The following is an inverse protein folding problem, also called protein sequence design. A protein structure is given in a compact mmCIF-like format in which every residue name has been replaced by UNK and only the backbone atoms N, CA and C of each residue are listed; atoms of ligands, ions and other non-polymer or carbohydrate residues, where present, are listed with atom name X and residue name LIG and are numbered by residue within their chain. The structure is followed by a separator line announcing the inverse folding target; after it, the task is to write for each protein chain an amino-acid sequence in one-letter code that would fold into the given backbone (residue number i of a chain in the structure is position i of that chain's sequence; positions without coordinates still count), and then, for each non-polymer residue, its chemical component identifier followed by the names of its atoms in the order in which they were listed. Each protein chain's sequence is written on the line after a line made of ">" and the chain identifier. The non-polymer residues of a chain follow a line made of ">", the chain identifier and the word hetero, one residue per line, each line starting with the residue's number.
data_IF_843901149599
#
_entry.id   IF_843901149599
#
_cell.length_a   1.000
_cell.length_b   1.000
_cell.length_c   1.000
_cell.angle_alpha   90.00
_cell.angle_beta   90.00
_cell.angle_gamma   90.00
#
_symmetry.space_group_name_H-M   'P 1'
#
loop_
_entity.id
_entity.type
_entity.pdbx_description
1 polymer ?
#
# COMPACT_ATOMS: atom_id res chain seq x y z
N UNK A 1 -5.28 -5.00 35.49
CA UNK A 1 -4.22 -4.40 35.65
C UNK A 1 -3.61 -3.52 33.87
N UNK A 2 -3.24 -2.67 33.52
CA UNK A 2 -2.73 -1.83 32.65
C UNK A 2 -1.14 -2.04 33.21
N UNK A 3 -0.35 -3.27 32.14
CA UNK A 3 0.79 -3.07 31.90
C UNK A 3 1.21 -1.21 31.82
N UNK A 4 2.29 -0.61 32.39
CA UNK A 4 3.04 0.60 32.01
C UNK A 4 3.52 0.25 30.48
N UNK A 5 3.26 1.11 29.53
CA UNK A 5 3.94 1.06 28.21
C UNK A 5 5.07 0.63 27.82
N UNK A 6 5.92 1.07 29.10
CA UNK A 6 7.67 1.20 29.01
C UNK A 6 7.79 -0.46 29.63
N UNK A 7 7.31 -1.05 30.30
CA UNK A 7 7.23 -2.45 30.84
C UNK A 7 7.48 -3.44 29.06
N UNK A 8 7.00 -3.02 28.41
CA UNK A 8 6.65 -4.10 27.40
C UNK A 8 8.41 -3.84 26.19
N UNK A 9 8.76 -5.61 25.59
CA UNK A 9 9.58 -5.80 25.18
C UNK A 9 9.86 -4.93 23.81
N UNK A 10 11.40 -4.53 23.95
CA UNK A 10 11.56 -3.72 22.64
C UNK A 10 12.22 -4.26 22.08
N UNK A 11 12.17 -6.31 21.98
CA UNK A 11 12.66 -7.00 20.91
C UNK A 11 11.72 -7.07 20.02
N UNK A 12 12.22 -7.23 18.75
CA UNK A 12 11.56 -7.55 17.88
C UNK A 12 10.73 -9.44 17.90
N UNK A 13 9.91 -9.13 17.64
CA UNK A 13 8.45 -10.47 18.09
C UNK A 13 9.32 -11.76 16.41
N UNK A 14 9.31 -12.51 16.72
CA UNK A 14 9.92 -13.93 16.06
C UNK A 14 8.39 -14.36 15.03
N UNK A 15 8.79 -13.87 13.23
CA UNK A 15 7.30 -14.88 12.78
C UNK A 15 7.69 -16.09 12.57
N UNK A 16 6.91 -16.95 12.77
CA UNK A 16 7.32 -18.35 13.05
C UNK A 16 6.43 -18.81 12.08
N UNK A 17 6.02 -18.27 10.88
CA UNK A 17 5.88 -18.73 9.20
C UNK A 17 7.24 -18.56 8.66
N UNK A 18 8.48 -17.95 8.79
CA UNK A 18 9.51 -17.58 8.00
C UNK A 18 10.92 -17.85 8.97
N UNK A 19 12.22 -18.19 8.15
CA UNK A 19 13.18 -18.22 8.92
C UNK A 19 13.55 -17.09 9.06
N UNK A 20 14.66 -16.66 10.40
CA UNK A 20 15.32 -15.24 10.14
C UNK A 20 14.57 -14.08 10.53
N UNK A 21 12.85 -14.36 10.51
CA UNK A 21 11.85 -13.42 10.30
C UNK A 21 11.37 -12.67 11.80
N UNK A 22 11.29 -11.22 11.53
CA UNK A 22 10.61 -10.78 12.55
C UNK A 22 9.32 -9.89 12.25
N UNK A 23 8.45 -9.66 13.80
CA UNK A 23 7.63 -8.68 13.19
C UNK A 23 7.81 -7.57 14.08
N UNK A 24 7.14 -6.53 14.38
CA UNK A 24 7.63 -5.28 15.49
C UNK A 24 7.45 -5.56 16.46
N UNK A 25 8.50 -5.07 17.41
CA UNK A 25 8.36 -4.95 19.17
C UNK A 25 7.11 -5.01 20.07
N UNK A 26 6.71 -5.53 20.60
CA UNK A 26 5.57 -5.31 21.44
C UNK A 26 5.10 -3.78 21.97
N UNK A 27 6.65 -3.02 22.24
CA UNK A 27 6.58 -1.74 22.42
C UNK A 27 6.04 -0.88 21.30
N UNK A 28 7.02 -1.26 20.44
CA UNK A 28 6.54 -0.35 19.00
C UNK A 28 5.61 -0.74 18.57
N UNK A 29 4.17 -1.80 18.96
CA UNK A 29 3.10 -1.68 18.30
C UNK A 29 2.42 -0.84 19.07
N UNK A 30 2.75 -1.04 20.75
CA UNK A 30 2.03 0.45 21.51
C UNK A 30 1.98 1.66 20.99
N UNK A 31 2.95 1.94 20.28
CA UNK A 31 3.25 3.40 20.04
C UNK A 31 2.63 4.09 18.33
N UNK A 32 2.95 2.67 17.53
CA UNK A 32 2.84 2.97 16.31
C UNK A 32 1.00 2.17 15.48
N UNK A 33 0.76 1.99 16.34
CA UNK A 33 -0.72 1.22 16.14
C UNK A 33 -1.68 1.70 17.13
N UNK A 34 -2.51 1.07 16.97
CA UNK A 34 -3.93 1.59 17.69
C UNK A 34 -5.12 1.43 17.13
N UNK A 35 -6.03 0.57 18.02
CA UNK A 35 -7.22 -0.34 17.49
C UNK A 35 -8.90 -0.03 17.12
N UNK A 36 -8.27 1.95 16.86
CA UNK A 36 -9.31 2.74 16.01
C UNK A 36 -8.24 3.99 15.71
N UNK A 37 -8.92 4.41 14.38
CA UNK A 37 -7.98 5.66 13.41
C UNK A 37 -8.49 6.40 13.60
N UNK A 38 -7.93 7.70 13.08
CA UNK A 38 -8.64 9.10 13.42
C UNK A 38 -10.15 9.20 12.32
N UNK A 39 -10.03 8.46 11.58
CA UNK A 39 -11.26 8.82 10.61
C UNK A 39 -12.47 9.89 11.27
N UNK A 40 -13.00 10.33 10.58
CA UNK A 40 -14.10 11.70 10.89
C UNK A 40 -15.42 11.35 10.25
N UNK A 41 -15.04 11.05 8.88
CA UNK A 41 -16.43 10.55 8.00
C UNK A 41 -16.09 11.07 6.68
N UNK A 42 -16.92 10.31 5.65
CA UNK A 42 -16.59 11.24 4.16
C UNK A 42 -17.04 12.03 3.66
N UNK A 43 -16.95 13.36 3.44
CA UNK A 43 -17.32 14.36 2.48
C UNK A 43 -18.04 14.37 1.53
N UNK A 44 -17.92 13.30 0.58
CA UNK A 44 -18.73 13.05 -0.90
C UNK A 44 -18.94 12.34 -1.23
N UNK A 45 -19.90 11.39 -0.10
CA UNK A 45 -20.76 10.03 -0.21
C UNK A 45 -21.67 9.83 -1.48
N UNK A 46 -21.60 9.17 -2.22
CA UNK A 46 -22.38 8.84 -3.49
C UNK A 46 -22.12 10.25 -4.13
N UNK A 47 -21.24 10.95 -4.45
CA UNK A 47 -20.66 12.26 -5.37
C UNK A 47 -20.80 11.51 -6.80
N UNK A 48 -20.08 10.43 -7.32
CA UNK A 48 -19.64 10.05 -8.49
C UNK A 48 -20.74 8.98 -8.62
N UNK A 49 -22.17 9.16 -9.18
CA UNK A 49 -22.71 7.94 -9.79
C UNK A 49 -22.75 7.40 -11.27
N UNK A 50 -22.25 7.94 -12.04
CA UNK A 50 -22.09 7.24 -13.83
C UNK A 50 -20.94 5.98 -13.34
N UNK A 51 -20.53 5.26 -12.28
CA UNK A 51 -19.93 3.92 -12.45
C UNK A 51 -19.18 3.73 -13.87
N UNK A 52 -18.36 4.52 -14.65
CA UNK A 52 -17.50 4.24 -15.47
C UNK A 52 -16.05 4.63 -14.62
N UNK A 53 -15.82 5.75 -13.73
CA UNK A 53 -14.40 5.65 -13.23
C UNK A 53 -13.74 4.57 -11.96
N UNK A 54 -12.86 3.78 -12.26
CA UNK A 54 -12.09 2.95 -11.24
C UNK A 54 -11.52 3.48 -10.35
N UNK A 55 -10.29 3.17 -9.37
CA UNK A 55 -8.99 2.66 -9.10
C UNK A 55 -8.42 1.70 -9.30
N UNK A 56 -7.02 1.54 -10.08
CA UNK A 56 -6.38 0.35 -9.88
C UNK A 56 -4.66 0.82 -8.77
N UNK A 57 -5.53 -0.01 -7.63
CA UNK A 57 -4.43 -0.50 -6.74
C UNK A 57 -3.36 -1.52 -7.03
N UNK A 58 -2.09 -1.14 -6.70
CA UNK A 58 -0.83 -1.73 -6.87
C UNK A 58 -0.29 -1.93 -5.46
N UNK A 59 -0.56 -2.98 -5.18
CA UNK A 59 -0.58 -3.63 -3.87
C UNK A 59 1.14 -4.17 -3.28
N UNK A 60 1.56 -4.97 -2.88
CA UNK A 60 2.73 -5.05 -2.40
C UNK A 60 2.49 -6.79 -2.05
N UNK A 61 2.99 -7.91 -2.48
CA UNK A 61 2.66 -9.13 -3.18
C UNK A 61 3.48 -10.01 -2.37
N UNK A 62 4.66 -9.06 -1.86
CA UNK A 62 6.08 -9.94 -0.71
C UNK A 62 6.00 -9.40 0.73
N UNK A 63 5.77 -10.50 1.99
CA UNK A 63 5.83 -9.58 2.87
C UNK A 63 7.46 -9.39 3.63
N UNK A 64 8.12 -10.40 3.47
CA UNK A 64 9.66 -10.17 3.95
C UNK A 64 10.51 -9.18 3.12
N UNK A 65 11.18 -8.35 3.90
CA UNK A 65 12.02 -7.27 3.56
C UNK A 65 13.24 -7.39 4.04
N UNK A 66 14.41 -8.18 3.33
CA UNK A 66 15.75 -8.52 3.95
C UNK A 66 16.52 -7.09 4.16
N UNK A 67 16.72 -6.91 5.62
CA UNK A 67 17.54 -6.00 6.46
C UNK A 67 18.90 -6.17 6.26
N UNK A 68 19.55 -5.38 6.11
CA UNK A 68 21.31 -4.95 6.12
C UNK A 68 21.89 -6.31 7.33
N UNK A 69 21.21 -6.74 8.37
CA UNK A 69 22.01 -8.01 8.99
C UNK A 69 21.75 -8.60 8.91
N UNK A 70 20.75 -9.32 7.77
CA UNK A 70 20.57 -10.20 7.24
C UNK A 70 19.23 -11.28 7.95
N UNK A 71 18.32 -10.14 8.94
CA UNK A 71 16.97 -11.00 9.15
C UNK A 71 16.16 -9.64 8.40
N UNK A 72 14.93 -10.83 8.52
CA UNK A 72 13.73 -10.06 7.56
C UNK A 72 13.16 -9.40 8.30
N UNK A 73 12.33 -8.41 7.96
CA UNK A 73 11.04 -7.36 8.58
C UNK A 73 9.74 -7.68 8.42
N UNK A 74 9.08 -8.59 8.85
CA UNK A 74 7.69 -9.13 8.81
C UNK A 74 7.10 -8.13 8.35
N UNK A 75 6.70 -7.64 7.30
CA UNK A 75 5.84 -5.92 7.08
C UNK A 75 4.46 -7.00 5.44
N UNK A 76 4.62 -5.85 4.75
CA UNK A 76 3.03 -5.87 3.92
C UNK A 76 2.58 -4.58 3.53
N UNK A 77 1.68 -4.13 3.10
CA UNK A 77 1.25 -2.55 2.74
C UNK A 77 0.40 -2.28 4.39
N UNK A 78 0.55 -1.40 4.64
CA UNK A 78 0.03 -0.64 6.17
C UNK A 78 -1.51 -0.91 6.23
N UNK A 79 -2.62 -1.73 6.56
CA UNK A 79 -3.51 -1.51 6.22
C UNK A 79 -4.61 -0.66 6.16
N UNK A 80 -4.32 0.87 7.52
CA UNK A 80 -4.77 1.78 7.60
C UNK A 80 -4.44 2.81 6.17
N UNK A 81 -3.58 3.05 5.63
CA UNK A 81 -2.60 3.93 4.53
C UNK A 81 -3.62 3.26 3.39
N UNK A 82 -3.73 1.96 3.19
CA UNK A 82 -4.76 1.06 2.05
C UNK A 82 -6.09 1.50 2.17
N UNK A 83 -6.48 0.96 3.61
CA UNK A 83 -7.85 1.08 3.63
C UNK A 83 -8.79 2.35 3.66
N UNK A 84 -8.34 3.25 4.38
CA UNK A 84 -8.86 4.62 4.30
C UNK A 84 -9.10 5.35 3.31
N UNK A 85 -7.82 5.65 2.55
CA UNK A 85 -8.11 6.00 1.15
C UNK A 85 -9.42 5.53 0.75
N UNK A 86 -9.09 4.38 0.64
CA UNK A 86 -9.96 3.33 0.03
C UNK A 86 -11.78 3.31 0.29
N UNK A 87 -12.19 3.50 1.61
CA UNK A 87 -13.06 3.88 2.11
C UNK A 87 -13.44 5.13 1.52
N UNK A 88 -13.26 6.13 1.27
CA UNK A 88 -13.49 7.93 0.83
C UNK A 88 -13.76 7.60 -0.35
N UNK A 89 -13.00 6.49 -1.55
CA UNK A 89 -12.91 6.63 -2.73
C UNK A 89 -14.23 5.89 -3.00
N UNK A 90 -14.44 4.34 -2.79
CA UNK A 90 -15.26 3.48 -2.38
C UNK A 90 -16.83 4.42 -1.99
N UNK A 91 -16.68 5.37 -1.27
CA UNK A 91 -18.22 5.83 -0.64
C UNK A 91 -18.25 6.76 -1.51
N UNK A 92 -17.50 7.82 -2.04
CA UNK A 92 -17.59 8.71 -3.03
C UNK A 92 -18.22 8.23 -4.51
N UNK A 93 -17.83 6.73 -4.74
CA UNK A 93 -19.08 5.87 -5.58
C UNK A 93 -18.02 5.14 -6.67
N UNK A 94 -16.46 5.37 -6.75
CA UNK A 94 -15.27 4.37 -6.82
C UNK A 94 -15.17 3.16 -6.99
N UNK A 95 -15.56 2.34 -8.12
CA UNK A 95 -14.96 0.80 -7.55
C UNK A 95 -12.87 0.70 -7.58
N UNK A 96 -12.70 -0.38 -7.24
CA UNK A 96 -11.27 -0.35 -6.76
C UNK A 96 -11.09 -1.80 -7.29
N UNK A 97 -9.86 -2.27 -8.62
CA UNK A 97 -9.30 -3.06 -8.98
C UNK A 97 -8.39 -3.37 -8.07
N UNK A 98 -7.93 -4.50 -7.69
CA UNK A 98 -6.69 -4.78 -6.86
C UNK A 98 -5.55 -5.51 -7.87
N UNK A 99 -4.29 -5.02 -8.16
CA UNK A 99 -3.55 -5.72 -8.53
C UNK A 99 -2.14 -5.88 -8.06
N UNK A 100 -1.28 -7.17 -8.24
CA UNK A 100 0.45 -7.15 -7.65
C UNK A 100 0.93 -7.56 -8.79
N UNK A 101 2.09 -7.32 -8.32
CA UNK A 101 3.05 -7.79 -10.11
C UNK A 101 2.76 -9.20 -10.83
N UNK A 102 2.85 -10.31 -9.65
CA UNK A 102 2.68 -11.42 -10.01
C UNK A 102 1.34 -12.38 -10.28
N UNK A 103 0.80 -11.43 -9.57
CA UNK A 103 -1.33 -11.88 -9.43
C UNK A 103 -1.23 -12.70 -7.50
N UNK A 104 0.15 -12.87 -7.05
CA UNK A 104 0.02 -13.43 -5.68
C UNK A 104 -1.05 -12.47 -4.72
N UNK A 105 -1.49 -13.56 -3.72
CA UNK A 105 -2.11 -12.30 -2.80
C UNK A 105 -1.86 -11.36 -2.31
N UNK A 106 -2.48 -10.31 -2.12
CA UNK A 106 -1.63 -9.07 -1.39
C UNK A 106 -1.31 -9.34 0.52
N UNK A 107 -0.38 -8.58 0.67
CA UNK A 107 0.36 -9.03 1.74
C UNK A 107 -0.07 -7.55 2.66
N UNK A 108 -0.16 -8.01 3.85
CA UNK A 108 -0.75 -6.54 4.73
C UNK A 108 -0.15 -6.90 5.97
N UNK A 109 0.37 -6.03 6.88
CA UNK A 109 0.84 -5.81 8.26
C UNK A 109 -0.34 -5.96 8.97
N UNK A 110 -0.67 -6.76 9.03
CA UNK A 110 -2.12 -7.14 9.54
C UNK A 110 -1.57 -7.05 11.00
N UNK A 111 -0.90 -6.90 11.96
CA UNK A 111 -0.27 -6.36 13.03
C UNK A 111 -1.09 -5.06 13.34
N UNK A 112 -1.19 -4.34 12.88
CA UNK A 112 -1.49 -2.56 12.43
C UNK A 112 -2.99 -2.48 12.00
N UNK A 113 -3.59 -4.04 11.91
CA UNK A 113 -5.18 -3.64 11.79
C UNK A 113 -5.82 -2.97 12.66
N UNK A 114 -6.73 -1.97 12.61
CA UNK A 114 -7.22 -1.23 13.46
C UNK A 114 -8.60 -1.91 13.77
N UNK A 115 -8.43 -3.29 14.34
CA UNK A 115 -9.86 -3.92 14.65
C UNK A 115 -11.42 -3.74 15.30
N UNK A 116 -11.25 -2.59 15.87
CA UNK A 116 -12.10 -2.09 16.49
C UNK A 116 -13.13 -0.60 16.01
N UNK A 117 -12.16 -0.61 13.86
CA UNK A 117 -12.84 0.37 13.08
C UNK A 117 -13.82 -0.15 12.27
N UNK A 118 -14.92 0.21 12.01
CA UNK A 118 -15.94 -0.31 11.65
C UNK A 118 -15.85 0.43 9.83
N UNK A 119 -15.50 1.68 10.15
CA UNK A 119 -15.01 1.71 8.20
C UNK A 119 -13.75 0.74 7.70
N UNK A 120 -12.73 0.98 8.95
CA UNK A 120 -11.67 -0.20 8.00
C UNK A 120 -12.51 -1.45 7.98
N UNK A 121 -12.83 -1.97 8.94
CA UNK A 121 -13.09 -3.14 8.90
C UNK A 121 -13.78 -3.71 7.56
N UNK A 122 -15.16 -2.78 7.28
CA UNK A 122 -16.16 -3.05 6.65
C UNK A 122 -15.23 -2.82 4.70
N UNK A 123 -14.54 -2.07 4.69
CA UNK A 123 -13.49 -1.81 3.75
C UNK A 123 -13.06 -3.09 3.32
N UNK A 124 -12.28 -3.32 4.51
CA UNK A 124 -11.42 -4.92 4.11
C UNK A 124 -12.33 -5.86 3.82
N UNK A 125 -13.51 -6.32 4.53
CA UNK A 125 -14.28 -7.42 3.85
C UNK A 125 -14.77 -7.20 2.69
N UNK A 126 -14.96 -5.66 2.06
CA UNK A 126 -15.35 -5.68 0.82
C UNK A 126 -14.44 -5.79 0.02
N UNK A 127 -13.09 -5.67 -0.29
CA UNK A 127 -11.88 -5.93 -1.01
C UNK A 127 -10.88 -7.03 -0.31
N UNK A 128 -11.42 -7.87 0.52
CA UNK A 128 -10.90 -9.15 1.16
C UNK A 128 -10.69 -10.53 -0.63
N UNK A 129 -11.82 -10.30 -1.41
CA UNK A 129 -11.96 -11.30 -2.14
C UNK A 129 -11.23 -11.02 -3.45
N UNK A 130 -10.91 -9.65 -3.86
CA UNK A 130 -9.48 -9.12 -4.76
C UNK A 130 -8.54 -8.83 -4.33
N UNK A 131 -8.11 -8.51 -2.80
CA UNK A 131 -6.95 -8.81 -2.30
C UNK A 131 -6.21 -10.18 -2.14
N UNK A 132 -7.08 -11.31 -1.81
CA UNK A 132 -6.44 -12.72 -2.34
C UNK A 132 -6.51 -13.29 -3.41
N UNK A 133 -6.97 -12.81 -4.27
CA UNK A 133 -7.33 -12.67 -5.82
C UNK A 133 -6.90 -11.58 -6.77
N UNK A 134 -5.95 -10.81 -6.74
CA UNK A 134 -5.41 -9.83 -7.42
C UNK A 134 -5.08 -10.05 -8.61
N UNK A 135 -5.23 -9.38 -9.75
CA UNK A 135 -4.97 -9.08 -11.08
C UNK A 135 -3.37 -9.16 -11.12
N UNK A 136 -3.15 -9.94 -12.22
CA UNK A 136 -1.76 -9.51 -12.59
C UNK A 136 -1.67 -8.03 -13.29
N UNK A 137 -0.62 -7.60 -12.50
CA UNK A 137 -0.04 -6.47 -13.28
C UNK A 137 -0.03 -6.28 -14.93
N UNK A 138 0.82 -7.14 -14.94
CA UNK A 138 1.53 -7.41 -16.26
C UNK A 138 0.18 -7.60 -17.52
N UNK A 139 -0.95 -8.06 -17.12
CA UNK A 139 -1.67 -8.23 -17.78
C UNK A 139 -2.45 -7.09 -17.85
N UNK A 140 -3.41 -6.72 -16.72
CA UNK A 140 -3.80 -5.26 -16.61
C UNK A 140 -2.77 -3.98 -17.26
N UNK A 141 -1.52 -4.16 -17.33
CA UNK A 141 -1.07 -2.85 -17.79
C UNK A 141 -0.62 -2.97 -19.63
N UNK A 142 -0.89 -4.22 -20.14
CA UNK A 142 -1.00 -4.59 -21.38
C UNK A 142 -2.39 -3.82 -22.01
N UNK A 143 -2.96 -4.16 -21.48
CA UNK A 143 -4.62 -3.64 -21.57
C UNK A 143 -4.71 -2.14 -21.42
N UNK A 144 -4.00 -1.55 -20.96
CA UNK A 144 -3.99 0.25 -20.59
C UNK A 144 -3.76 1.04 -22.37
N UNK A 145 -5.10 1.98 -22.38
CA UNK A 145 -4.96 2.57 -23.36
C UNK A 145 -5.81 3.96 -23.53
N UNK A 146 -5.91 4.63 -24.13
CA UNK A 146 -6.43 6.29 -23.52
C UNK A 146 -7.87 6.08 -22.81
N UNK A 147 -8.63 5.58 -23.31
CA UNK A 147 -10.21 4.62 -23.20
C UNK A 147 -10.23 3.72 -21.75
N UNK A 148 -9.05 3.55 -21.15
CA UNK A 148 -9.25 2.57 -20.00
C UNK A 148 -10.15 3.08 -18.66
N UNK A 149 -11.02 2.75 -17.57
CA UNK A 149 -11.59 3.04 -16.99
C UNK A 149 -11.21 3.07 -15.78
N UNK A 150 -9.50 3.41 -15.60
CA UNK A 150 -8.74 3.95 -14.34
C UNK A 150 -8.75 5.32 -14.33
N UNK A 151 -9.48 6.08 -13.33
CA UNK A 151 -9.17 7.52 -13.31
C UNK A 151 -7.74 8.08 -12.18
N UNK A 152 -7.27 6.81 -11.32
CA UNK A 152 -6.31 7.02 -10.55
C UNK A 152 -5.53 5.44 -10.58
N UNK A 153 -4.40 5.65 -10.52
CA UNK A 153 -3.32 4.41 -9.64
C UNK A 153 -3.11 4.43 -8.25
N UNK A 154 -3.75 3.82 -7.18
CA UNK A 154 -3.10 4.26 -5.89
C UNK A 154 -2.00 3.09 -5.73
N UNK A 155 -1.11 3.69 -4.62
CA UNK A 155 0.20 2.63 -4.11
C UNK A 155 -0.09 3.11 -2.94
N UNK A 156 -0.66 2.02 -1.59
CA UNK A 156 -0.46 2.19 -0.38
C UNK A 156 1.35 2.16 -0.37
N UNK A 157 1.21 2.68 0.79
CA UNK A 157 2.93 1.99 1.84
C UNK A 157 3.19 0.55 2.56
N UNK A 158 3.15 1.13 3.76
CA UNK A 158 4.16 0.29 4.53
C UNK A 158 5.30 -0.58 4.09
N UNK A 159 6.46 -0.80 4.49
CA UNK A 159 7.56 -1.42 4.22
C UNK A 159 7.88 -2.53 2.88
N UNK A 160 6.65 -3.57 2.70
CA UNK A 160 5.99 -4.36 1.67
C UNK A 160 6.29 -3.47 0.22
N UNK A 161 6.18 -2.11 0.21
CA UNK A 161 6.46 -1.46 -1.02
C UNK A 161 7.93 -1.59 -1.25
N UNK A 162 8.29 -1.24 -0.90
CA UNK A 162 9.64 -1.58 -1.36
C UNK A 162 10.37 -2.58 -2.24
N UNK A 163 9.87 -3.70 -1.67
CA UNK A 163 9.88 -5.04 -2.43
C UNK A 163 9.60 -5.31 -4.10
N UNK A 164 10.70 -5.13 -5.01
CA UNK A 164 9.53 -5.75 -6.12
C UNK A 164 9.07 -4.20 -6.97
N UNK A 165 8.17 -3.69 -6.07
CA UNK A 165 7.71 -2.55 -6.62
C UNK A 165 8.48 -1.14 -7.68
N UNK A 166 9.58 -1.20 -7.19
CA UNK A 166 10.27 -0.23 -7.18
C UNK A 166 11.26 -0.32 -8.85
N UNK A 167 11.67 -1.82 -8.54
CA UNK A 167 12.53 -2.81 -9.47
C UNK A 167 11.53 -3.10 -10.52
N UNK A 168 10.47 -2.95 -10.90
CA UNK A 168 9.19 -3.20 -11.56
C UNK A 168 9.07 -2.60 -12.93
N UNK A 169 9.59 -3.06 -13.86
CA UNK A 169 8.81 -2.25 -15.48
C UNK A 169 7.88 -2.49 -15.62
N UNK A 170 6.90 -3.44 -15.42
CA UNK A 170 5.23 -3.08 -15.39
C UNK A 170 4.67 -2.29 -14.54
N UNK A 171 5.56 -1.58 -13.57
CA UNK A 171 4.94 -0.81 -12.73
C UNK A 171 5.18 0.30 -13.06
N UNK A 172 6.54 0.53 -13.85
CA UNK A 172 7.21 2.08 -14.57
C UNK A 172 6.43 2.15 -15.36
N UNK A 173 5.71 1.11 -16.62
CA UNK A 173 4.95 0.96 -17.69
C UNK A 173 3.33 1.67 -17.04
N UNK A 174 2.64 1.18 -16.00
CA UNK A 174 1.66 1.78 -15.29
C UNK A 174 1.87 3.32 -14.95
N UNK A 175 2.91 3.89 -14.36
CA UNK A 175 3.27 5.15 -13.70
C UNK A 175 3.12 5.70 -15.55
N UNK A 176 3.84 5.51 -16.23
CA UNK A 176 3.82 6.37 -17.27
C UNK A 176 3.01 6.53 -18.45
N UNK A 177 1.79 5.38 -18.74
CA UNK A 177 0.65 5.64 -19.05
C UNK A 177 -0.50 6.52 -18.09
N UNK A 178 -0.26 6.31 -16.58
CA UNK A 178 -0.81 7.35 -16.00
C UNK A 178 -0.72 8.92 -16.35
N UNK A 179 0.87 8.79 -16.50
CA UNK A 179 1.31 10.05 -16.71
C UNK A 179 0.57 10.93 -18.44
N UNK A 180 0.98 9.84 -19.24
CA UNK A 180 0.34 10.39 -20.44
C UNK A 180 -0.60 10.62 -21.00
N UNK A 181 -1.76 10.31 -19.90
CA UNK A 181 -3.15 10.36 -19.87
C UNK A 181 -3.97 11.22 -18.73
N UNK A 182 -3.10 11.90 -18.30
CA UNK A 182 -3.37 12.89 -17.21
C UNK A 182 -4.19 11.72 -16.10
N UNK A 183 -3.85 11.15 -15.83
CA UNK A 183 -4.75 9.69 -14.91
C UNK A 183 -3.76 10.20 -13.42
N UNK A 184 -4.78 9.98 -11.88
CA UNK A 184 -3.75 10.86 -11.10
C UNK A 184 -2.80 9.39 -10.89
N UNK A 185 -2.13 9.59 -9.67
CA UNK A 185 -1.13 8.65 -8.72
C UNK A 185 -1.49 9.44 -7.74
N UNK A 186 -1.74 8.54 -6.60
CA UNK A 186 -2.01 8.83 -5.18
C UNK A 186 -0.85 7.84 -4.41
N UNK A 187 -0.31 8.11 -3.87
CA UNK A 187 0.85 7.22 -3.01
C UNK A 187 1.11 8.29 -1.44
N UNK A 188 1.84 7.65 -0.57
CA UNK A 188 2.17 7.83 0.69
C UNK A 188 3.28 6.81 1.68
N UNK A 189 3.73 7.07 1.72
CA UNK A 189 4.80 6.95 3.45
C UNK A 189 6.06 6.08 2.49
N UNK A 190 6.19 4.87 2.23
CA UNK A 190 7.03 3.97 1.75
C UNK A 190 6.63 3.36 0.14
N UNK A 191 5.23 3.83 -0.47
CA UNK A 191 4.51 3.77 -1.36
C UNK A 191 4.78 4.39 -3.03
N UNK A 192 5.66 5.68 -2.59
CA UNK A 192 6.47 6.62 -3.48
C UNK A 192 7.86 5.68 -3.33
N UNK A 193 8.72 4.87 -3.05
CA UNK A 193 9.16 4.02 -3.25
C UNK A 193 9.04 3.23 -5.52
N UNK A 194 7.99 3.05 -5.00
CA UNK A 194 6.90 2.21 -6.74
C UNK A 194 7.59 3.90 -7.46
N UNK A 195 7.45 4.83 -7.14
CA UNK A 195 8.13 5.74 -8.52
C UNK A 195 9.44 5.83 -8.84
N UNK A 196 10.21 5.14 -8.26
CA UNK A 196 11.18 4.58 -8.39
C UNK A 196 11.56 3.93 -10.62
N UNK A 197 10.27 3.06 -10.44
CA UNK A 197 10.32 2.02 -11.21
C UNK A 197 9.82 3.08 -12.78
N UNK A 198 9.75 4.22 -13.04
CA UNK A 198 9.02 5.00 -13.67
C UNK A 198 10.33 5.52 -14.38
N UNK A 199 11.36 5.44 -13.67
CA UNK A 199 12.68 5.77 -14.34
C UNK A 199 13.70 4.68 -14.28
N UNK A 200 13.41 3.38 -15.01
CA UNK A 200 13.91 2.11 -14.70
C UNK A 200 14.71 2.61 -16.59
N UNK A 201 15.68 2.30 -16.72
CA UNK A 201 16.32 2.45 -18.25
C UNK A 201 16.18 3.52 -19.28
N UNK A 202 16.22 4.64 -18.56
CA UNK A 202 15.92 5.95 -18.52
C UNK A 202 16.96 6.86 -18.15
N UNK A 203 17.57 7.50 -19.11
CA UNK A 203 18.20 9.08 -18.50
C UNK A 203 17.93 10.10 -17.36
N UNK A 204 16.42 10.35 -17.63
CA UNK A 204 15.77 10.83 -16.65
C UNK A 204 14.53 10.16 -16.28
N UNK A 205 14.07 10.55 -15.05
CA UNK A 205 12.58 9.98 -14.62
C UNK A 205 11.55 10.98 -15.21
N UNK A 206 10.33 10.43 -15.60
CA UNK A 206 9.24 11.29 -15.49
C UNK A 206 8.70 12.25 -14.47
N UNK A 207 9.10 12.04 -13.36
CA UNK A 207 8.72 12.57 -12.14
C UNK A 207 9.79 13.83 -11.91
N UNK A 208 10.72 13.93 -13.09
CA UNK A 208 11.93 15.39 -12.54
C UNK A 208 11.37 16.21 -12.31
N UNK A 209 11.25 17.27 -11.07
CA UNK A 209 10.50 18.04 -10.99
C UNK A 209 9.35 18.38 -10.12
N UNK A 210 8.73 17.13 -9.82
CA UNK A 210 8.16 16.78 -9.24
C UNK A 210 8.25 17.26 -7.47
N UNK A 211 6.83 17.72 -6.50
CA UNK A 211 7.32 17.22 -5.20
C UNK A 211 6.54 16.31 -4.69
N UNK A 212 7.03 15.49 -3.75
CA UNK A 212 6.06 14.16 -2.94
C UNK A 212 6.42 14.64 -1.61
N UNK A 213 5.79 14.03 -0.93
CA UNK A 213 5.87 13.83 0.77
C UNK A 213 6.35 12.50 0.67
N UNK A 214 6.86 11.64 1.47
CA UNK A 214 7.61 10.57 1.46
C UNK A 214 7.83 10.11 2.73
N UNK A 215 7.98 8.86 3.73
CA UNK A 215 7.94 8.63 5.24
C UNK A 215 9.80 9.40 5.27
N UNK A 216 10.23 9.92 6.24
CA UNK A 216 11.67 10.66 6.49
C UNK A 216 12.74 9.20 6.85
N UNK A 217 13.66 9.50 5.45
CA UNK A 217 14.65 8.43 6.22
C UNK A 217 15.43 8.43 7.68
N UNK A 218 15.41 9.45 8.30
CA UNK A 218 16.11 9.61 10.00
C UNK A 218 15.02 8.28 10.74
N UNK A 219 13.47 8.04 10.66
CA UNK A 219 12.94 7.49 11.41
C UNK A 219 13.34 5.70 11.01
N UNK A 220 13.84 5.81 9.58
CA UNK A 220 13.46 4.10 9.46
C UNK A 220 15.36 4.00 9.94
N UNK A 221 16.40 4.55 10.15
CA UNK A 221 17.75 4.48 10.68
C UNK A 221 18.10 4.47 11.62
N UNK A 222 16.96 4.42 12.80
CA UNK A 222 17.00 4.35 13.94
C UNK A 222 17.00 3.27 14.66
#
# INVERSE_FOLDING_TARGET
>A
MSQATDDLSRAPTPDRAEDNAFFPSPYSLSQYTSAKTDFAGVEHAGAYAEGRWKILMIAAEERYVLCQNGKMFSTGNHPVEMLLPLHHLMETGFDVDVATITGYPAKLELWAMPHEDQAVASTYEALKPKLKQPLKLSEVAADLHPASHYLAVFIPGGHGAVVGLPGSETVGQTLNWALDHGRFIITLCHGPAALLAAGLDKAQSPFAGYSVCVFPDSLDEG
#
